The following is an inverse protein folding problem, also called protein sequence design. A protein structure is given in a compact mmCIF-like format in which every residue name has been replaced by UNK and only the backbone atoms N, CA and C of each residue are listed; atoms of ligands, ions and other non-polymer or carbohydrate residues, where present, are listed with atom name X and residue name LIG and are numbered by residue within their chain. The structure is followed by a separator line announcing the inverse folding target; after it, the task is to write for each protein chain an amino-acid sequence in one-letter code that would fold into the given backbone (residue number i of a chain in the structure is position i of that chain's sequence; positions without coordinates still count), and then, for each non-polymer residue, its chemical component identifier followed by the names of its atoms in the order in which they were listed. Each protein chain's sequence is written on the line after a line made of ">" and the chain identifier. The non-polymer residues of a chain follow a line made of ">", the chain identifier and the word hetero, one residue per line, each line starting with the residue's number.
data_IF_646929673894
#
_entry.id   IF_646929673894
#
_cell.length_a   1.000
_cell.length_b   1.000
_cell.length_c   1.000
_cell.angle_alpha   90.00
_cell.angle_beta   90.00
_cell.angle_gamma   90.00
#
_symmetry.space_group_name_H-M   'P 1'
#
loop_
_entity.id
_entity.type
_entity.pdbx_description
1 polymer ?
#
# COMPACT_ATOMS: atom_id res chain seq x y z
N UNK A 1 6.43 25.12 -21.18
CA UNK A 1 5.48 23.44 -21.79
C UNK A 1 5.65 22.58 -20.74
N UNK A 2 4.22 22.56 -20.54
CA UNK A 2 3.73 21.51 -19.09
C UNK A 2 4.78 20.14 -19.87
N UNK A 3 5.13 19.33 -19.31
CA UNK A 3 5.90 17.83 -20.10
C UNK A 3 4.48 17.16 -19.80
N UNK A 4 4.12 16.27 -20.73
CA UNK A 4 3.19 15.60 -21.42
C UNK A 4 3.67 13.96 -20.26
N UNK A 5 2.23 14.34 -19.94
CA UNK A 5 2.07 12.93 -18.33
C UNK A 5 2.12 11.15 -20.09
N UNK A 6 2.64 10.90 -19.37
CA UNK A 6 3.00 9.32 -19.73
C UNK A 6 1.54 8.65 -19.99
N UNK A 7 0.85 7.80 -21.19
CA UNK A 7 -0.39 6.97 -21.07
C UNK A 7 -0.48 5.69 -19.86
N UNK A 8 0.98 5.49 -18.98
CA UNK A 8 0.77 4.68 -18.19
C UNK A 8 0.57 5.42 -16.82
N UNK A 9 0.88 7.10 -16.96
CA UNK A 9 0.58 7.54 -15.53
C UNK A 9 -1.02 8.16 -15.48
N UNK A 10 -1.62 8.19 -17.01
CA UNK A 10 -3.01 8.83 -17.22
C UNK A 10 -3.89 7.81 -16.28
N UNK A 11 -5.05 8.51 -16.13
CA UNK A 11 -6.23 7.96 -14.99
C UNK A 11 -7.17 7.71 -16.60
N UNK A 12 -7.27 6.42 -16.69
CA UNK A 12 -8.48 6.13 -17.96
C UNK A 12 -9.88 5.96 -17.82
N UNK A 13 -9.86 5.44 -16.38
CA UNK A 13 -11.47 4.64 -15.31
C UNK A 13 -11.68 6.00 -13.97
N UNK A 14 -10.74 6.45 -13.62
CA UNK A 14 -11.13 6.81 -12.17
C UNK A 14 -10.13 6.18 -11.27
N UNK A 15 -10.00 4.91 -11.61
CA UNK A 15 -9.46 3.97 -10.41
C UNK A 15 -8.29 3.70 -10.87
N UNK A 16 -7.40 3.75 -9.10
CA UNK A 16 -6.02 3.27 -9.25
C UNK A 16 -5.85 2.16 -8.54
N UNK A 17 -4.57 1.23 -8.44
CA UNK A 17 -4.55 0.51 -7.41
C UNK A 17 -3.18 0.70 -6.89
N UNK A 18 -2.62 0.97 -5.14
CA UNK A 18 -1.84 1.18 -4.64
C UNK A 18 -1.70 -0.42 -3.71
N UNK A 19 -0.21 -0.17 -3.42
CA UNK A 19 0.16 -1.74 -2.44
C UNK A 19 1.06 -0.65 -1.91
N UNK A 20 1.11 -1.27 -0.45
CA UNK A 20 1.81 -1.04 0.67
C UNK A 20 2.11 -1.87 1.67
N UNK A 21 3.60 -1.49 2.24
CA UNK A 21 3.77 -2.38 3.32
C UNK A 21 3.38 -1.54 5.06
N UNK A 22 2.92 -2.75 5.70
CA UNK A 22 3.01 -2.40 7.25
C UNK A 22 3.59 -4.02 7.66
N UNK A 23 4.15 -2.99 8.89
CA UNK A 23 4.66 -4.57 9.95
C UNK A 23 4.09 -3.87 11.34
N UNK A 24 4.24 -5.36 11.65
CA UNK A 24 3.67 -5.21 12.83
C UNK A 24 4.88 -5.75 13.89
N UNK A 25 5.70 -4.81 14.64
CA UNK A 25 6.44 -4.40 15.64
C UNK A 25 6.08 -4.96 17.04
N UNK A 26 6.92 -6.62 17.55
CA UNK A 26 6.65 -6.37 18.49
C UNK A 26 7.37 -6.06 19.77
N UNK A 27 7.10 -5.78 20.57
CA UNK A 27 7.67 -5.13 21.77
C UNK A 27 8.94 -5.60 22.89
N UNK A 28 8.84 -6.68 22.57
CA UNK A 28 9.65 -7.94 23.05
C UNK A 28 10.75 -8.47 22.49
N UNK A 29 10.80 -7.52 20.74
CA UNK A 29 11.89 -7.99 20.16
C UNK A 29 13.19 -7.27 19.77
N UNK A 30 13.99 -7.95 19.68
CA UNK A 30 15.83 -7.33 19.74
C UNK A 30 16.16 -6.50 18.55
N UNK A 31 15.67 -5.32 18.87
CA UNK A 31 16.33 -4.00 17.99
C UNK A 31 17.41 -3.93 17.60
N UNK A 32 18.53 -4.48 18.19
CA UNK A 32 19.78 -4.50 18.17
C UNK A 32 20.30 -5.28 17.16
N UNK A 33 19.94 -6.35 17.18
CA UNK A 33 19.48 -7.39 15.61
C UNK A 33 19.56 -6.60 14.42
N UNK A 34 20.76 -6.42 13.75
CA UNK A 34 20.33 -6.02 12.58
C UNK A 34 19.87 -7.17 11.47
N UNK A 35 19.76 -8.26 11.66
CA UNK A 35 19.37 -9.24 10.94
C UNK A 35 18.34 -9.84 11.51
N UNK A 36 17.40 -9.42 12.28
CA UNK A 36 16.35 -10.00 12.65
C UNK A 36 15.12 -9.79 12.11
N UNK A 37 14.07 -10.86 11.66
CA UNK A 37 13.12 -10.70 10.53
C UNK A 37 12.13 -10.01 11.61
N UNK A 38 11.48 -9.48 10.85
CA UNK A 38 9.88 -8.93 11.06
C UNK A 38 8.51 -9.35 10.42
N UNK A 39 7.71 -9.43 11.09
CA UNK A 39 6.06 -9.66 10.32
C UNK A 39 5.83 -8.06 9.76
N UNK A 40 5.55 -8.71 8.58
CA UNK A 40 5.00 -7.35 7.36
C UNK A 40 4.25 -8.40 6.52
N UNK A 41 2.86 -7.40 5.57
CA UNK A 41 1.82 -7.72 4.94
C UNK A 41 2.13 -6.40 3.90
N UNK A 42 2.56 -6.96 2.74
CA UNK A 42 2.09 -6.39 1.89
C UNK A 42 0.20 -6.46 1.65
N UNK A 43 -0.29 -5.10 1.97
CA UNK A 43 -1.44 -4.97 1.37
C UNK A 43 -1.64 -4.14 0.07
N UNK A 44 -2.82 -4.71 -0.91
CA UNK A 44 -3.41 -4.06 -2.19
C UNK A 44 -4.48 -3.51 -1.98
N UNK A 45 -4.92 -2.55 -2.26
CA UNK A 45 -6.49 -1.73 -2.39
C UNK A 45 -6.50 -0.92 -3.41
N UNK A 46 -7.61 -0.87 -3.99
CA UNK A 46 -8.29 -0.04 -4.85
C UNK A 46 -8.89 1.43 -4.36
N UNK A 47 -8.71 2.37 -5.24
CA UNK A 47 -8.62 3.76 -4.95
C UNK A 47 -9.15 4.56 -6.27
N UNK A 48 -10.22 5.28 -5.22
CA UNK A 48 -11.00 6.13 -7.00
C UNK A 48 -10.63 7.77 -6.49
N UNK A 49 -9.67 8.07 -7.72
CA UNK A 49 -9.03 9.69 -7.88
C UNK A 49 -9.29 9.79 -9.46
N UNK A 50 -8.92 11.13 -8.88
CA UNK A 50 -8.98 12.05 -10.38
C UNK A 50 -7.67 12.17 -10.78
N UNK A 51 -6.46 11.90 -10.55
CA UNK A 51 -5.04 12.27 -10.62
C UNK A 51 -3.98 11.45 -10.09
N UNK A 52 -2.62 10.84 -10.06
CA UNK A 52 -2.17 9.97 -9.74
C UNK A 52 -1.41 10.79 -7.98
N UNK A 53 -1.34 12.16 -8.23
CA UNK A 53 -1.26 12.67 -6.76
C UNK A 53 -2.54 13.07 -5.42
N UNK A 54 -3.43 12.95 -6.46
CA UNK A 54 -5.20 12.71 -5.31
C UNK A 54 -4.51 10.83 -5.02
N UNK A 55 -4.22 10.20 -5.92
CA UNK A 55 -4.65 8.48 -5.73
C UNK A 55 -3.27 8.28 -4.73
N UNK A 56 -2.49 8.68 -4.59
CA UNK A 56 -1.39 9.13 -3.82
C UNK A 56 -1.75 9.38 -2.28
N UNK A 57 -2.19 10.52 -2.46
CA UNK A 57 -2.39 11.33 -0.85
C UNK A 57 -3.41 10.01 -0.54
N UNK A 58 -4.37 9.53 -1.17
CA UNK A 58 -5.45 8.65 -0.56
C UNK A 58 -4.91 7.59 -0.53
N UNK A 59 -3.88 7.23 -0.80
CA UNK A 59 -3.19 5.67 -0.65
C UNK A 59 -2.25 5.91 0.95
N UNK A 60 -1.83 6.36 0.81
CA UNK A 60 -1.20 6.96 2.38
C UNK A 60 -1.79 7.54 3.22
N UNK A 61 -3.30 8.00 3.00
CA UNK A 61 -4.02 8.18 4.18
C UNK A 61 -4.57 7.20 4.75
N UNK A 62 -5.00 5.89 3.76
CA UNK A 62 -5.33 4.48 3.97
C UNK A 62 -4.11 3.55 4.79
N UNK A 63 -3.17 3.75 4.12
CA UNK A 63 -1.88 2.60 4.56
C UNK A 63 -1.68 3.18 5.92
N UNK A 64 -1.99 4.22 6.35
CA UNK A 64 -1.49 5.22 7.71
C UNK A 64 -2.83 4.87 9.15
N UNK A 65 -3.83 4.20 8.17
CA UNK A 65 -5.02 3.99 9.66
C UNK A 65 -4.59 2.77 10.22
N UNK A 66 -3.73 2.34 10.41
CA UNK A 66 -3.64 1.18 11.55
C UNK A 66 -1.79 2.01 12.10
N UNK A 67 -1.27 3.22 11.87
CA UNK A 67 0.07 3.23 12.36
C UNK A 67 0.06 3.75 13.57
N UNK A 68 0.47 3.02 14.48
CA UNK A 68 0.92 3.19 15.91
C UNK A 68 -0.76 2.66 16.82
N UNK A 69 -1.43 2.07 16.39
CA UNK A 69 -2.59 0.69 16.98
C UNK A 69 -1.84 -0.56 17.18
N UNK A 70 -1.89 -0.42 18.62
CA UNK A 70 -1.20 -1.42 19.30
C UNK A 70 -2.39 -2.44 19.06
N UNK A 71 -1.60 -3.54 19.02
CA UNK A 71 -2.28 -4.93 19.18
C UNK A 71 -1.83 -6.44 19.95
N UNK A 72 -2.37 -7.10 20.22
CA UNK A 72 -2.24 -8.42 20.77
C UNK A 72 -2.21 -9.42 19.76
N UNK A 73 -1.40 -10.44 19.95
CA UNK A 73 -1.94 -11.53 18.55
C UNK A 73 -2.11 -12.85 19.96
N UNK A 74 -2.42 -13.88 19.09
CA UNK A 74 -2.97 -15.22 19.98
C UNK A 74 -2.01 -15.73 20.70
N UNK A 75 -0.73 -15.18 20.87
CA UNK A 75 0.36 -16.00 21.25
C UNK A 75 0.32 -15.16 23.07
N UNK A 76 -0.60 -13.62 23.31
CA UNK A 76 -0.57 -12.75 23.97
C UNK A 76 0.83 -11.81 24.17
N UNK A 77 1.23 -12.12 22.93
CA UNK A 77 2.43 -10.68 22.67
C UNK A 77 1.78 -9.77 22.18
N UNK A 78 2.11 -8.40 22.84
CA UNK A 78 1.81 -7.41 21.79
C UNK A 78 2.83 -6.34 21.33
N UNK A 79 2.34 -5.65 20.73
CA UNK A 79 3.08 -4.54 19.18
C UNK A 79 2.54 -3.67 18.75
N UNK A 80 2.66 -3.40 17.66
CA UNK A 80 2.44 -2.12 17.15
C UNK A 80 2.99 -2.03 16.00
N UNK A 81 1.24 -1.58 14.93
CA UNK A 81 1.52 -1.36 13.51
C UNK A 81 2.39 0.04 13.15
N UNK A 82 3.27 -0.62 12.19
CA UNK A 82 4.01 0.81 11.25
C UNK A 82 3.75 0.31 9.87
N UNK A 83 3.74 1.89 9.56
CA UNK A 83 3.69 2.10 7.97
C UNK A 83 5.01 1.92 7.15
N UNK A 84 5.11 1.39 6.39
CA UNK A 84 6.90 1.03 5.72
C UNK A 84 6.92 1.89 4.49
N UNK A 85 5.57 2.12 4.21
CA UNK A 85 5.89 2.48 2.36
C UNK A 85 4.85 2.63 1.44
N UNK A 86 4.34 3.25 0.39
CA UNK A 86 3.79 2.18 -1.20
C UNK A 86 5.28 1.48 -1.62
N UNK A 87 4.57 0.36 -2.31
CA UNK A 87 5.48 -0.71 -2.88
C UNK A 87 5.00 -0.02 -4.57
N UNK A 88 3.48 0.26 -4.76
CA UNK A 88 3.01 -0.04 -6.03
C UNK A 88 1.92 1.32 -6.17
N UNK A 89 1.36 2.17 -7.03
CA UNK A 89 1.39 2.99 -7.77
C UNK A 89 0.87 3.02 -8.64
N UNK A 90 -0.28 2.72 -9.43
CA UNK A 90 -0.78 2.45 -10.33
C UNK A 90 -2.13 2.81 -11.54
N UNK A 91 -2.11 3.14 -12.40
CA UNK A 91 -3.81 3.48 -12.76
C UNK A 91 -4.78 2.16 -13.39
N UNK A 92 -5.65 1.72 -12.86
CA UNK A 92 -6.25 0.53 -13.53
C UNK A 92 -6.75 0.93 -14.88
N UNK A 93 -6.57 0.13 -16.09
CA UNK A 93 -6.57 0.74 -17.29
C UNK A 93 -8.23 0.34 -18.02
N UNK A 94 -8.86 -1.15 -17.12
CA UNK A 94 -9.72 -1.31 -17.66
C UNK A 94 -10.96 -0.92 -17.22
N UNK A 95 -12.38 -0.87 -17.40
CA UNK A 95 -13.34 -0.64 -16.65
C UNK A 95 -13.84 -1.94 -15.58
N UNK A 96 -14.37 -1.48 -14.35
CA UNK A 96 -14.14 -2.84 -13.35
C UNK A 96 -15.27 -3.68 -13.88
N UNK A 97 -14.94 -4.69 -14.57
CA UNK A 97 -16.02 -5.64 -14.46
C UNK A 97 -15.39 -6.80 -14.53
N UNK A 98 -16.82 -7.94 -14.75
CA UNK A 98 -16.13 -9.39 -14.39
C UNK A 98 -15.50 -9.44 -15.24
N UNK A 99 -13.91 -10.41 -14.97
CA UNK A 99 -12.94 -10.51 -15.74
C UNK A 99 -11.96 -9.35 -16.19
N UNK A 100 -12.24 -7.85 -15.86
CA UNK A 100 -11.23 -7.33 -15.90
C UNK A 100 -9.79 -7.31 -15.50
N UNK A 101 -8.85 -7.19 -16.15
CA UNK A 101 -7.63 -6.76 -15.58
C UNK A 101 -7.44 -5.67 -14.87
N UNK A 102 -6.49 -5.45 -13.44
CA UNK A 102 -6.70 -4.84 -12.60
C UNK A 102 -5.10 -4.30 -12.28
N UNK A 103 -4.33 -5.53 -12.84
CA UNK A 103 -3.02 -5.30 -12.12
C UNK A 103 -2.37 -6.24 -13.34
N UNK A 104 -0.96 -5.88 -13.45
CA UNK A 104 -0.25 -6.79 -14.08
C UNK A 104 1.66 -6.76 -13.95
N UNK A 105 1.88 -7.57 -13.36
CA UNK A 105 2.87 -7.23 -12.76
C UNK A 105 3.80 -8.26 -13.63
N UNK A 106 5.45 -8.40 -13.49
CA UNK A 106 6.49 -9.22 -14.30
C UNK A 106 7.52 -9.72 -12.79
N UNK A 107 7.80 -11.05 -12.76
CA UNK A 107 8.56 -11.60 -11.71
C UNK A 107 9.86 -12.18 -11.69
#
# INVERSE_FOLDING_TARGET
>A
MRKEIPRRNRNQTGWWIASYIERFEFYDEDKLNANRRCLAWENTILIRAEDREEAYQKAVDCARLSEGCEARNDSGRTGIWRYEGLTSLLPVYEELEDGAEILWVEH
#
